data_IF_707728809745
#
_entry.id   IF_707728809745
#
_cell.length_a   1.000
_cell.length_b   1.000
_cell.length_c   1.000
_cell.angle_alpha   90.00
_cell.angle_beta   90.00
_cell.angle_gamma   90.00
#
_symmetry.space_group_name_H-M   'P 1'
#
loop_
_entity.id
_entity.type
_entity.pdbx_description
1 polymer ?
#
# COMPACT_ATOMS: atom_id res chain seq x y z
N UNK A 1 22.80 -13.37 9.79
CA UNK A 1 21.73 -13.21 9.01
C UNK A 1 21.92 -11.65 8.20
N UNK A 2 21.59 -11.51 6.63
CA UNK A 2 22.02 -10.38 6.00
C UNK A 2 20.34 -9.54 6.07
N UNK A 3 20.56 -8.87 6.44
CA UNK A 3 19.20 -7.85 6.19
C UNK A 3 19.04 -7.17 5.12
N UNK A 4 17.99 -7.45 4.53
CA UNK A 4 18.11 -7.04 3.33
C UNK A 4 17.53 -5.50 3.54
N UNK A 5 18.15 -4.54 2.89
CA UNK A 5 17.98 -3.13 2.85
C UNK A 5 16.56 -3.08 1.87
N UNK A 6 15.48 -2.34 3.17
CA UNK A 6 14.10 -1.55 2.47
C UNK A 6 14.25 -0.75 2.03
N UNK A 7 15.04 0.75 2.42
CA UNK A 7 15.20 1.87 1.45
C UNK A 7 16.77 1.82 0.89
N UNK A 8 16.78 1.84 -0.55
CA UNK A 8 17.92 2.00 -0.95
C UNK A 8 18.34 3.49 -1.80
N UNK A 9 19.03 3.61 -2.63
CA UNK A 9 19.04 4.59 -3.18
C UNK A 9 19.91 4.27 -4.75
N UNK A 10 19.81 5.27 -5.56
CA UNK A 10 20.06 5.35 -7.14
C UNK A 10 21.71 6.33 -6.40
N UNK A 11 22.70 5.65 -6.99
CA UNK A 11 23.99 6.14 -6.40
C UNK A 11 24.41 7.72 -7.44
N UNK A 12 23.69 7.46 -8.52
CA UNK A 12 23.54 9.02 -9.47
C UNK A 12 22.83 10.17 -8.95
N UNK A 13 22.01 9.90 -8.76
CA UNK A 13 20.77 11.01 -8.87
C UNK A 13 20.40 11.04 -7.39
N UNK A 14 21.15 10.18 -6.10
CA UNK A 14 20.85 10.13 -4.60
C UNK A 14 19.01 10.07 -4.00
N UNK A 15 18.72 9.59 -5.07
CA UNK A 15 16.70 9.34 -5.05
C UNK A 15 16.60 8.36 -4.36
N UNK A 16 15.43 8.51 -3.19
CA UNK A 16 15.54 7.23 -2.35
C UNK A 16 14.15 6.33 -2.67
N UNK A 17 14.50 4.87 -2.85
CA UNK A 17 13.41 3.68 -2.83
C UNK A 17 13.00 3.04 -1.94
N UNK A 18 11.71 2.46 -2.20
CA UNK A 18 11.35 1.43 -1.38
C UNK A 18 11.84 0.15 -2.48
N UNK A 19 12.90 -0.56 -1.47
CA UNK A 19 12.72 -1.92 -1.88
C UNK A 19 12.42 -3.16 -1.34
N UNK A 20 11.33 -3.36 -2.19
CA UNK A 20 10.12 -4.60 -1.54
C UNK A 20 11.11 -5.87 -2.42
N UNK A 21 11.74 -6.95 -1.31
CA UNK A 21 11.92 -7.67 -2.21
C UNK A 21 11.00 -9.22 -2.57
N UNK A 22 11.17 -9.70 -3.70
CA UNK A 22 10.72 -10.69 -4.28
C UNK A 22 10.78 -11.75 -3.36
N UNK A 23 9.24 -11.96 -3.05
CA UNK A 23 9.21 -13.32 -2.23
C UNK A 23 8.23 -14.54 -3.16
N UNK A 24 8.28 -15.62 -3.38
CA UNK A 24 8.45 -16.55 -4.05
C UNK A 24 7.02 -16.89 -3.31
N UNK A 25 6.60 -16.68 -1.95
CA UNK A 25 5.16 -17.11 -1.41
C UNK A 25 4.42 -16.01 -1.93
N UNK A 26 3.07 -16.23 -1.64
CA UNK A 26 1.54 -15.89 -2.14
C UNK A 26 1.65 -14.12 -2.31
N UNK A 27 1.26 -13.42 -3.06
CA UNK A 27 0.66 -11.85 -3.44
C UNK A 27 1.73 -11.36 -4.04
N UNK A 28 3.36 -11.54 -4.33
CA UNK A 28 3.74 -10.40 -4.78
C UNK A 28 3.61 -10.68 -6.53
N UNK A 29 3.03 -11.28 -7.36
CA UNK A 29 2.59 -11.35 -8.24
C UNK A 29 1.16 -10.19 -8.71
N UNK A 30 0.44 -10.43 -7.35
CA UNK A 30 -0.94 -9.87 -7.58
C UNK A 30 -0.69 -8.57 -7.46
N UNK A 31 0.63 -7.94 -6.59
CA UNK A 31 1.12 -6.53 -6.03
C UNK A 31 1.58 -6.23 -7.54
N UNK A 32 1.92 -6.48 -8.01
CA UNK A 32 2.52 -6.27 -9.26
C UNK A 32 1.84 -5.74 -10.52
N UNK A 33 0.94 -6.71 -10.97
CA UNK A 33 0.21 -6.93 -11.28
C UNK A 33 -0.72 -5.45 -11.50
N UNK A 34 -1.34 -4.88 -10.14
CA UNK A 34 -2.27 -4.07 -9.54
C UNK A 34 -1.27 -2.83 -9.60
N UNK A 35 -0.57 -2.66 -9.23
CA UNK A 35 0.36 -1.73 -8.71
C UNK A 35 1.08 -0.86 -10.09
N UNK A 36 1.20 -1.58 -11.62
CA UNK A 36 1.55 -1.26 -12.95
C UNK A 36 0.15 -0.86 -13.39
N UNK A 37 -1.01 -1.76 -13.07
CA UNK A 37 -2.26 -0.39 -13.67
C UNK A 37 -2.29 1.06 -12.99
N UNK A 38 -2.09 1.29 -11.60
CA UNK A 38 -2.41 2.13 -11.36
C UNK A 38 -1.28 2.70 -11.54
N UNK A 39 -0.22 2.81 -11.70
CA UNK A 39 0.95 3.64 -12.65
C UNK A 39 0.29 4.59 -13.59
N UNK A 40 -0.42 3.85 -14.19
CA UNK A 40 -1.31 4.45 -15.39
C UNK A 40 -2.30 5.38 -15.03
N UNK A 41 -3.69 4.82 -14.21
CA UNK A 41 -4.49 5.62 -13.75
C UNK A 41 -4.03 6.32 -12.65
N UNK A 42 -2.94 7.11 -12.03
CA UNK A 42 -2.98 7.61 -10.97
C UNK A 42 -2.22 8.99 -11.76
N UNK A 43 -2.46 8.91 -13.19
CA UNK A 43 -1.68 10.28 -13.56
C UNK A 43 -2.95 10.68 -13.85
N UNK A 44 -4.29 10.52 -13.75
CA UNK A 44 -5.35 11.06 -14.18
C UNK A 44 -6.48 10.96 -13.46
N UNK A 45 -6.79 10.35 -12.18
CA UNK A 45 -6.80 10.42 -11.25
C UNK A 45 -6.38 10.62 -9.93
N UNK A 46 -6.60 11.97 -9.35
CA UNK A 46 -5.53 12.88 -7.67
C UNK A 46 -6.35 12.44 -6.95
N UNK A 47 -7.69 11.32 -6.87
CA UNK A 47 -8.03 11.03 -5.45
C UNK A 47 -7.53 9.38 -5.59
N UNK A 48 -6.62 8.65 -6.23
CA UNK A 48 -5.91 7.75 -6.40
C UNK A 48 -4.34 7.77 -5.39
N UNK A 49 -4.72 7.90 -4.17
CA UNK A 49 -3.67 7.88 -3.12
C UNK A 49 -2.97 6.72 -2.93
N UNK A 50 -2.08 5.99 -3.76
CA UNK A 50 -1.70 4.70 -3.17
C UNK A 50 -0.11 4.53 -3.46
N UNK A 51 0.40 4.03 -2.98
CA UNK A 51 1.98 3.55 -3.61
C UNK A 51 2.37 3.48 -5.12
N UNK A 52 3.47 3.79 -5.87
CA UNK A 52 3.83 4.22 -6.92
C UNK A 52 5.15 2.76 -7.47
N UNK A 53 4.99 1.42 -8.43
CA UNK A 53 5.64 1.35 -8.47
C UNK A 53 6.96 2.04 -9.55
N UNK A 54 8.00 1.96 -9.44
CA UNK A 54 9.19 2.70 -10.04
C UNK A 54 9.92 1.45 -10.99
N UNK A 55 9.70 0.11 -10.71
CA UNK A 55 10.61 -0.78 -11.42
C UNK A 55 11.03 -2.03 -10.69
N UNK A 56 11.00 -2.81 -11.85
CA UNK A 56 11.24 -4.37 -10.94
C UNK A 56 13.12 -4.33 -10.79
N UNK A 57 13.38 -5.42 -9.96
CA UNK A 57 14.76 -5.53 -9.62
C UNK A 57 15.47 -6.47 -10.25
N UNK A 58 16.06 -7.04 -11.58
CA UNK A 58 16.58 -8.01 -11.20
C UNK A 58 18.21 -8.20 -11.18
N UNK A 59 18.51 -9.27 -10.88
CA UNK A 59 20.19 -9.58 -10.37
C UNK A 59 20.81 -9.78 -11.83
N UNK A 60 22.35 -8.72 -11.97
CA UNK A 60 22.91 -8.75 -13.27
C UNK A 60 23.74 -10.07 -13.01
N UNK A 61 23.94 -11.50 -12.96
CA UNK A 61 24.24 -12.48 -12.86
C UNK A 61 23.88 -13.51 -14.02
N UNK A 62 24.99 -14.27 -13.68
CA UNK A 62 24.81 -15.07 -15.09
C UNK A 62 23.72 -15.64 -15.24
N UNK A 63 22.51 -15.84 -14.08
CA UNK A 63 21.27 -16.41 -14.17
C UNK A 63 20.32 -14.62 -13.79
N UNK A 64 19.41 -14.51 -14.85
CA UNK A 64 18.85 -12.91 -14.51
C UNK A 64 17.48 -13.70 -13.36
N UNK A 65 17.79 -13.52 -12.01
CA UNK A 65 16.81 -13.66 -11.15
C UNK A 65 16.16 -12.57 -10.67
N UNK A 66 14.77 -12.19 -10.91
CA UNK A 66 13.80 -11.21 -10.20
C UNK A 66 14.22 -11.46 -8.45
N UNK A 67 14.48 -10.27 -8.13
CA UNK A 67 15.10 -9.36 -7.02
C UNK A 67 14.08 -8.87 -6.12
N UNK A 68 13.19 -8.17 -6.79
CA UNK A 68 12.42 -7.61 -6.38
C UNK A 68 11.74 -6.50 -7.25
N UNK A 69 10.78 -5.41 -6.82
CA UNK A 69 10.65 -4.43 -7.38
C UNK A 69 10.84 -3.04 -6.07
N UNK A 70 10.66 -1.96 -6.68
CA UNK A 70 11.06 -0.83 -6.60
C UNK A 70 9.86 0.38 -6.24
N UNK A 71 9.44 0.99 -5.10
CA UNK A 71 8.56 1.77 -4.96
C UNK A 71 8.83 2.34 -4.72
N UNK A 72 8.17 3.90 -5.19
CA UNK A 72 8.16 5.44 -4.32
C UNK A 72 8.37 5.09 -2.88
N UNK A 73 9.67 6.25 -2.42
CA UNK A 73 10.14 5.90 -0.73
C UNK A 73 8.88 7.00 0.05
N UNK A 74 7.98 6.49 0.29
CA UNK A 74 6.58 7.22 1.17
C UNK A 74 7.52 7.60 2.34
N UNK A 75 8.16 9.05 2.64
CA UNK A 75 8.50 9.40 3.84
C UNK A 75 7.37 9.59 4.79
N UNK A 76 7.46 9.15 6.01
CA UNK A 76 6.13 9.07 6.91
C UNK A 76 6.29 7.68 8.20
N UNK A 77 4.80 7.56 8.81
CA UNK A 77 4.85 6.38 9.83
C UNK A 77 3.85 5.64 8.75
N UNK A 78 3.19 4.65 9.41
CA UNK A 78 1.93 3.89 8.97
C UNK A 78 0.94 4.00 10.26
N UNK A 79 -0.13 4.39 9.41
CA UNK A 79 -1.84 4.74 10.24
C UNK A 79 -1.61 4.01 12.04
N UNK A 80 -1.00 2.64 11.64
CA UNK A 80 -0.86 1.75 12.60
C UNK A 80 -0.37 2.48 13.85
N UNK A 81 0.55 3.20 13.75
CA UNK A 81 1.60 4.08 14.36
C UNK A 81 0.85 5.31 14.94
N UNK A 82 0.52 6.05 13.73
CA UNK A 82 -0.07 7.75 14.01
C UNK A 82 -1.15 7.81 14.43
N UNK A 83 -2.24 6.80 14.77
CA UNK A 83 -3.24 6.81 15.18
C UNK A 83 -3.33 7.25 17.30
N UNK A 84 -1.96 6.71 17.77
CA UNK A 84 -1.85 6.97 19.16
C UNK A 84 -1.65 8.23 19.46
N UNK A 85 -1.24 9.48 18.66
CA UNK A 85 -1.36 10.65 19.42
C UNK A 85 -1.77 11.71 18.39
N UNK A 86 -2.84 11.21 17.11
CA UNK A 86 -3.57 11.75 16.07
C UNK A 86 -4.54 12.55 17.03
N UNK A 87 -5.04 13.95 16.56
CA UNK A 87 -6.38 14.36 17.23
C UNK A 87 -7.66 13.59 15.96
N UNK A 88 -8.67 14.08 16.92
CA UNK A 88 -10.39 13.42 16.00
C UNK A 88 -10.04 13.75 14.50
N UNK A 89 -9.67 15.30 14.26
CA UNK A 89 -9.67 15.65 12.88
C UNK A 89 -8.64 15.35 12.03
N UNK A 90 -7.82 14.79 12.83
CA UNK A 90 -6.86 14.22 11.87
C UNK A 90 -7.30 12.71 11.48
N UNK A 91 -7.78 12.13 12.44
CA UNK A 91 -7.96 11.02 11.88
C UNK A 91 -9.56 10.78 11.24
N UNK A 92 -10.22 11.88 11.44
CA UNK A 92 -11.46 12.14 10.14
C UNK A 92 -11.13 12.12 8.60
N UNK A 93 -10.09 12.93 8.28
CA UNK A 93 -9.44 13.26 7.48
C UNK A 93 -8.46 11.81 6.82
N UNK A 94 -7.91 11.24 7.42
CA UNK A 94 -7.41 10.28 6.69
C UNK A 94 -8.43 9.46 6.62
N UNK A 95 -9.61 9.26 7.28
CA UNK A 95 -10.72 8.26 6.71
C UNK A 95 -11.13 8.69 5.82
N UNK A 96 -11.58 9.79 5.74
CA UNK A 96 -12.41 10.09 4.41
C UNK A 96 -11.34 10.05 3.43
N UNK A 97 -9.67 10.06 3.27
CA UNK A 97 -9.01 9.84 2.40
C UNK A 97 -9.15 8.51 1.62
N UNK A 98 -8.99 7.60 2.71
CA UNK A 98 -8.82 6.09 2.78
C UNK A 98 -9.92 5.82 1.87
N UNK A 99 -11.44 6.07 2.31
CA UNK A 99 -12.71 5.82 1.63
C UNK A 99 -12.30 6.35 0.21
N UNK A 100 -12.01 7.46 0.33
CA UNK A 100 -11.96 8.17 -1.23
C UNK A 100 -11.50 7.12 -2.38
N UNK A 101 -10.66 6.62 -1.69
CA UNK A 101 -9.21 6.16 -2.41
C UNK A 101 -9.96 4.81 -2.84
N UNK A 102 -10.34 3.84 -1.98
CA UNK A 102 -10.78 2.63 -2.22
C UNK A 102 -12.12 2.66 -2.56
N UNK A 103 -13.03 4.23 -2.96
CA UNK A 103 -13.97 4.01 -3.72
C UNK A 103 -13.30 4.19 -5.29
N UNK A 104 -12.28 4.87 -5.34
CA UNK A 104 -11.63 5.01 -6.61
C UNK A 104 -11.00 3.80 -7.85
N UNK A 105 -10.60 3.20 -6.31
CA UNK A 105 -10.06 1.80 -6.54
C UNK A 105 -11.18 0.88 -7.40
N UNK A 106 -12.19 0.69 -6.57
CA UNK A 106 -13.46 0.18 -6.71
C UNK A 106 -13.94 0.25 -8.19
N UNK A 107 -13.76 1.45 -8.42
CA UNK A 107 -14.44 2.16 -10.02
C UNK A 107 -13.52 1.43 -10.87
N UNK A 108 -12.58 1.25 -11.06
CA UNK A 108 -11.63 0.85 -12.25
C UNK A 108 -11.51 -0.61 -11.92
N UNK A 109 -12.41 -1.91 -11.12
CA UNK A 109 -12.57 -2.62 -10.63
C UNK A 109 -11.45 -3.16 -10.07
N UNK A 110 -10.58 -2.62 -9.20
CA UNK A 110 -9.13 -2.94 -8.69
C UNK A 110 -9.64 -3.32 -6.85
N UNK A 111 -9.64 -4.52 -6.91
CA UNK A 111 -9.80 -4.93 -5.04
C UNK A 111 -8.30 -4.30 -4.47
N UNK A 112 -8.53 -3.62 -3.35
CA UNK A 112 -7.35 -3.44 -2.47
C UNK A 112 -6.83 -4.99 -1.83
N UNK A 113 -7.63 -5.64 -0.95
CA UNK A 113 -7.13 -7.04 -0.26
C UNK A 113 -7.11 -7.29 0.58
N UNK A 114 -6.76 -6.16 1.59
CA UNK A 114 -6.11 -6.21 3.18
C UNK A 114 -5.70 -5.24 3.75
N UNK A 115 -7.34 -4.73 4.29
CA UNK A 115 -7.77 -3.24 4.67
C UNK A 115 -7.04 -3.32 6.22
N UNK A 116 -6.54 -2.80 6.62
CA UNK A 116 -5.71 -2.69 7.75
C UNK A 116 -4.73 -1.27 8.14
N UNK A 117 -4.65 -1.04 9.37
CA UNK A 117 -3.60 0.08 9.39
C UNK A 117 -2.28 -0.04 9.04
N UNK A 118 -1.99 -1.28 9.13
CA UNK A 118 -0.47 -1.35 8.69
C UNK A 118 0.05 -0.65 7.50
N UNK A 119 -0.98 -1.11 6.30
CA UNK A 119 -1.25 -0.68 4.67
C UNK A 119 -1.50 0.12 4.37
N UNK A 120 -1.57 1.73 5.31
CA UNK A 120 -1.99 2.85 5.14
C UNK A 120 -0.50 3.43 5.61
N UNK A 121 0.11 4.52 4.39
CA UNK A 121 1.25 5.10 5.53
C UNK A 121 0.73 6.43 5.61
N UNK A 122 0.75 7.33 6.19
CA UNK A 122 0.66 8.99 6.92
C UNK A 122 1.75 9.38 6.54
N UNK A 123 1.79 10.39 5.37
CA UNK A 123 3.02 10.83 4.52
C UNK A 123 3.32 12.13 5.63
N UNK A 124 5.01 12.53 4.88
CA UNK A 124 5.44 13.76 5.50
C UNK A 124 4.24 15.34 5.59
N UNK A 125 3.52 14.91 4.62
CA UNK A 125 2.12 16.14 4.48
C UNK A 125 1.02 15.66 5.41
N UNK A 126 0.84 14.59 5.94
CA UNK A 126 0.01 14.53 6.95
C UNK A 126 -1.31 13.80 5.93
N UNK A 127 -0.76 13.09 4.76
CA UNK A 127 -1.82 12.71 3.58
C UNK A 127 -2.11 10.97 3.91
N UNK A 128 -3.24 10.37 4.23
CA UNK A 128 -3.04 8.96 4.21
C UNK A 128 -2.63 8.56 2.93
N UNK A 129 -2.06 7.53 2.67
CA UNK A 129 -1.41 6.35 1.50
C UNK A 129 -1.36 4.74 1.42
N UNK A 130 -2.75 4.46 0.53
CA UNK A 130 -2.40 3.16 0.71
C UNK A 130 -1.35 2.32 0.50
N UNK A 131 -1.02 1.49 0.57
CA UNK A 131 0.16 0.49 0.32
C UNK A 131 -0.28 -1.01 0.24
N UNK A 132 0.91 -2.22 0.12
CA UNK A 132 0.54 -3.22 -0.22
C UNK A 132 -0.56 -3.91 -0.72
N UNK A 133 -0.61 -4.51 -1.93
CA UNK A 133 -1.60 -5.06 -2.53
C UNK A 133 -1.41 -6.29 -2.97
N UNK A 134 -0.63 -7.04 -2.03
CA UNK A 134 -0.02 -8.29 -2.14
C UNK A 134 -1.61 -9.03 -1.69
N UNK A 135 -2.66 -8.59 -1.33
CA UNK A 135 -3.92 -9.58 -0.85
C UNK A 135 -3.44 -9.99 0.68
N UNK A 136 -4.26 -11.52 0.82
CA UNK A 136 -4.18 -12.29 1.63
C UNK A 136 -5.16 -12.04 3.21
N UNK A 137 -5.47 -10.92 3.27
CA UNK A 137 -6.63 -10.42 3.91
C UNK A 137 -6.39 -10.54 5.78
N UNK A 138 -6.73 -9.56 6.34
CA UNK A 138 -6.28 -9.92 7.81
C UNK A 138 -7.82 -10.07 8.38
N UNK A 139 -7.64 -11.33 9.29
CA UNK A 139 -9.17 -11.68 10.08
C UNK A 139 -9.57 -10.31 11.22
N UNK A 140 -8.79 -9.57 11.79
CA UNK A 140 -9.56 -8.47 12.51
C UNK A 140 -10.53 -7.63 11.49
N UNK A 141 -10.26 -7.35 10.74
CA UNK A 141 -10.77 -6.49 9.56
C UNK A 141 -11.75 -7.13 8.60
N UNK A 142 -11.51 -7.96 7.97
CA UNK A 142 -12.23 -8.94 7.02
C UNK A 142 -12.32 -10.18 7.40
N UNK A 143 -13.80 -10.52 7.28
CA UNK A 143 -14.44 -12.32 7.27
C UNK A 143 -13.74 -12.54 5.89
N UNK A 144 -13.14 -14.34 6.38
CA UNK A 144 -12.51 -15.12 5.25
C UNK A 144 -13.45 -15.31 4.47
N UNK A 145 -14.55 -15.19 3.95
CA UNK A 145 -16.12 -15.38 3.44
C UNK A 145 -15.50 -14.15 1.86
N UNK A 146 -14.97 -12.67 2.59
CA UNK A 146 -15.00 -11.88 2.06
C UNK A 146 -14.06 -11.24 1.67
N UNK A 147 -12.36 -12.49 2.15
CA UNK A 147 -10.98 -12.02 1.61
C UNK A 147 -11.25 -12.05 0.02
N UNK A 148 -9.99 -10.81 -0.15
CA UNK A 148 -10.10 -9.63 -1.44
C UNK A 148 -10.59 -10.02 -2.67
N UNK A 149 -11.97 -9.35 -2.04
CA UNK A 149 -13.58 -8.79 -2.60
C UNK A 149 -13.44 -7.45 -2.34
N UNK A 150 -14.50 -6.74 -3.16
CA UNK A 150 -14.47 -5.42 -2.76
C UNK A 150 -15.89 -5.07 -1.40
N UNK A 151 -16.44 -5.91 -1.28
CA UNK A 151 -17.61 -6.17 -0.57
C UNK A 151 -16.35 -6.51 1.46
N UNK A 152 -15.64 -6.94 1.04
CA UNK A 152 -14.34 -7.12 1.65
C UNK A 152 -13.75 -5.95 2.18
N UNK A 153 -13.01 -5.16 1.04
CA UNK A 153 -12.52 -3.68 1.46
C UNK A 153 -13.53 -2.99 2.42
N UNK A 154 -15.25 -3.01 1.88
CA UNK A 154 -16.16 -2.30 2.52
C UNK A 154 -16.05 -2.38 3.96
N UNK A 155 -16.23 -3.59 4.42
CA UNK A 155 -16.01 -4.52 5.49
C UNK A 155 -14.83 -4.19 6.26
N UNK A 156 -13.75 -4.41 5.89
CA UNK A 156 -12.40 -3.75 6.26
C UNK A 156 -12.39 -2.18 6.64
N UNK A 157 -12.82 -1.21 5.58
CA UNK A 157 -13.45 -0.54 6.41
C UNK A 157 -14.30 0.51 6.88
N UNK A 158 -15.43 -0.27 7.50
CA UNK A 158 -16.42 0.03 8.65
C UNK A 158 -15.51 -0.48 9.66
N UNK A 159 -14.94 -1.24 9.87
CA UNK A 159 -13.83 -1.98 11.59
C UNK A 159 -12.92 -0.78 11.77
N UNK A 160 -12.00 -0.43 10.34
CA UNK A 160 -11.45 0.47 10.66
C UNK A 160 -12.04 1.62 11.60
N UNK A 161 -12.90 2.38 10.42
CA UNK A 161 -13.54 3.30 11.17
C UNK A 161 -14.21 3.05 12.42
N UNK A 162 -14.71 2.55 12.90
CA UNK A 162 -15.46 2.18 14.52
C UNK A 162 -14.21 2.21 15.51
N UNK A 163 -13.23 1.43 14.86
CA UNK A 163 -11.92 1.68 16.04
C UNK A 163 -10.98 3.04 16.16
N UNK A 164 -11.40 3.96 15.23
CA UNK A 164 -10.74 5.05 15.03
C UNK A 164 -11.56 6.08 15.55
N UNK A 165 -12.70 6.26 15.24
CA UNK A 165 -13.73 7.64 15.25
C UNK A 165 -14.24 7.27 16.80
N UNK A 166 -13.71 6.81 17.49
CA UNK A 166 -14.15 6.96 19.42
C UNK A 166 -13.55 8.06 20.03
#
# INVERSE_FOLDING_TARGET
MCQIPRVVRDLHTEEKFFFKAGDKRHGFRREVEILAKLKRISEHDPELRTSRIVGLVNWDGQESVLMGMLLENIEGITLHKAIMDASIDEKRKWMDQIEATVKSLHGYGIVWGDVKPDNVMIDSSGDAILIDFGGGGTLEYVDLEHHETKEGDLQGLKRLRSNFIC
#
